data_IF_896895945464
#
_entry.id   IF_896895945464
#
_cell.length_a   1.000
_cell.length_b   1.000
_cell.length_c   1.000
_cell.angle_alpha   90.00
_cell.angle_beta   90.00
_cell.angle_gamma   90.00
#
_symmetry.space_group_name_H-M   'P 1'
#
loop_
_entity.id
_entity.type
_entity.pdbx_description
1 polymer ?
#
# COMPACT_ATOMS: atom_id res chain seq x y z
N UNK A 1 -2.60 36.89 47.89
CA UNK A 1 -3.50 35.88 47.32
C UNK A 1 -4.57 36.41 46.42
N UNK A 2 -4.39 37.28 45.51
CA UNK A 2 -5.71 37.47 44.57
C UNK A 2 -4.49 37.69 43.04
N UNK A 3 -4.58 36.55 41.87
CA UNK A 3 -3.89 36.34 40.61
C UNK A 3 -4.35 35.07 39.82
N UNK A 4 -5.63 34.99 40.07
CA UNK A 4 -5.96 33.58 39.01
C UNK A 4 -6.80 33.60 38.56
N UNK A 5 -7.95 35.16 38.77
CA UNK A 5 -9.38 35.01 37.73
C UNK A 5 -9.06 36.20 37.14
N UNK A 6 -9.25 36.05 35.68
CA UNK A 6 -9.94 36.54 35.23
C UNK A 6 -9.18 36.27 33.46
N UNK A 7 -9.17 34.62 33.21
CA UNK A 7 -8.91 34.23 31.49
C UNK A 7 -10.65 34.62 31.28
N UNK A 8 -10.27 35.31 29.92
CA UNK A 8 -11.81 36.05 29.35
C UNK A 8 -12.07 34.79 28.44
N UNK A 9 -13.83 34.03 28.20
CA UNK A 9 -14.30 33.22 27.51
C UNK A 9 -13.47 32.62 26.20
N UNK A 10 -13.16 33.88 25.85
CA UNK A 10 -12.23 33.83 24.26
C UNK A 10 -10.67 33.37 24.26
N UNK A 11 -10.22 33.52 25.45
CA UNK A 11 -9.24 32.92 25.59
C UNK A 11 -9.27 31.38 26.43
N UNK A 12 -10.14 31.13 26.89
CA UNK A 12 -10.82 29.59 27.65
C UNK A 12 -10.97 28.93 26.31
N UNK A 13 -11.41 29.46 25.60
CA UNK A 13 -11.92 28.77 24.10
C UNK A 13 -10.36 28.42 23.54
N UNK A 14 -9.78 29.46 23.39
CA UNK A 14 -8.33 29.41 22.62
C UNK A 14 -7.26 28.47 23.15
N UNK A 15 -7.40 28.34 24.23
CA UNK A 15 -6.53 27.32 24.85
C UNK A 15 -7.57 25.63 24.65
N UNK A 16 -8.66 25.77 25.32
CA UNK A 16 -9.33 24.17 24.96
C UNK A 16 -9.34 24.22 23.28
N UNK A 17 -9.50 25.07 22.04
CA UNK A 17 -9.38 24.54 20.84
C UNK A 17 -7.91 23.98 20.25
N UNK A 18 -7.12 24.67 21.05
CA UNK A 18 -5.03 24.61 20.77
C UNK A 18 -4.96 23.33 21.21
N UNK A 19 -5.74 22.55 22.75
CA UNK A 19 -5.42 21.66 23.19
C UNK A 19 -6.32 20.51 22.38
N UNK A 20 -7.08 20.71 21.90
CA UNK A 20 -8.08 19.99 20.81
C UNK A 20 -7.25 19.67 19.78
N UNK A 21 -6.57 20.58 19.36
CA UNK A 21 -6.17 20.41 18.14
C UNK A 21 -4.75 19.84 18.36
N UNK A 22 -3.50 19.51 19.49
CA UNK A 22 -2.80 19.13 19.76
C UNK A 22 -3.04 17.38 19.78
N UNK A 23 -4.34 17.07 20.18
CA UNK A 23 -4.61 15.79 20.16
C UNK A 23 -4.97 15.28 19.06
N UNK A 24 -5.74 15.91 18.41
CA UNK A 24 -5.94 15.82 16.47
C UNK A 24 -4.70 15.31 15.90
N UNK A 25 -3.91 16.06 15.76
CA UNK A 25 -2.91 16.13 15.11
C UNK A 25 -1.67 14.89 15.97
N UNK A 26 -1.19 14.25 17.23
CA UNK A 26 -1.02 13.15 17.93
C UNK A 26 -1.54 11.83 17.62
N UNK A 27 -2.95 12.00 17.34
CA UNK A 27 -3.65 10.75 16.87
C UNK A 27 -3.49 10.62 15.27
N UNK A 28 -3.51 11.44 14.61
CA UNK A 28 -3.60 11.68 13.16
C UNK A 28 -1.68 10.85 12.81
N UNK A 29 -1.26 11.48 13.03
CA UNK A 29 0.24 11.03 13.50
C UNK A 29 0.58 9.99 13.63
N UNK A 30 -0.22 9.90 15.06
CA UNK A 30 -0.34 7.86 15.38
C UNK A 30 -0.75 6.63 14.37
N UNK A 31 -1.45 7.17 13.84
CA UNK A 31 -2.51 6.40 13.00
C UNK A 31 -1.66 6.17 11.45
N UNK A 32 -1.23 7.83 11.25
CA UNK A 32 -0.73 7.46 10.01
C UNK A 32 1.13 7.29 9.72
N UNK A 33 1.65 6.77 11.19
CA UNK A 33 2.91 6.12 11.34
C UNK A 33 2.58 4.83 11.36
N UNK A 34 1.36 4.04 12.10
CA UNK A 34 1.04 2.64 12.10
C UNK A 34 0.50 2.38 10.69
N UNK A 35 -0.13 2.96 9.98
CA UNK A 35 -1.20 2.62 8.71
C UNK A 35 0.49 2.84 7.64
N UNK A 36 1.49 3.48 7.93
CA UNK A 36 2.34 3.52 7.05
C UNK A 36 3.37 2.01 7.15
N UNK A 37 3.74 1.61 8.16
CA UNK A 37 4.73 0.52 8.88
C UNK A 37 3.74 -0.98 8.49
N UNK A 38 2.81 -0.39 8.86
CA UNK A 38 2.36 -1.74 9.04
C UNK A 38 1.61 -2.22 7.46
N UNK A 39 1.39 -1.68 6.73
CA UNK A 39 1.32 -1.49 5.13
C UNK A 39 2.16 -2.30 4.47
N UNK A 40 3.43 -3.11 4.62
CA UNK A 40 3.80 -4.55 3.80
C UNK A 40 3.55 -6.01 5.33
N UNK A 41 3.11 -5.41 6.20
CA UNK A 41 3.17 -7.11 7.29
C UNK A 41 1.48 -7.14 7.62
N UNK A 42 0.64 -6.27 7.46
CA UNK A 42 -0.89 -6.55 7.95
C UNK A 42 -1.87 -6.14 7.54
N UNK A 43 -2.99 -6.06 6.99
CA UNK A 43 -4.09 -5.44 6.24
C UNK A 43 -4.56 -5.24 7.89
N UNK A 44 -5.07 -5.94 8.94
CA UNK A 44 -5.73 -5.29 10.10
C UNK A 44 -5.06 -4.06 10.41
N UNK A 45 -3.56 -4.11 10.61
CA UNK A 45 -2.85 -3.53 11.58
C UNK A 45 -2.86 -2.20 10.63
N UNK A 46 -2.82 -1.95 9.42
CA UNK A 46 -3.21 -1.10 8.31
C UNK A 46 -4.88 0.06 8.18
N UNK A 47 -5.78 -1.14 8.45
CA UNK A 47 -6.80 -0.69 8.93
C UNK A 47 -6.97 0.12 10.03
N UNK A 48 -6.68 -0.58 11.21
CA UNK A 48 -6.46 0.15 12.65
C UNK A 48 -5.98 1.89 12.52
N UNK A 49 -4.71 1.49 11.72
CA UNK A 49 -3.85 2.99 11.98
C UNK A 49 -4.53 3.68 10.54
N UNK A 50 -5.39 3.24 9.77
CA UNK A 50 -6.23 4.65 9.26
C UNK A 50 -7.16 5.16 9.94
N UNK A 51 -8.44 4.06 10.96
CA UNK A 51 -8.97 3.97 11.80
C UNK A 51 -8.60 5.29 12.64
N UNK A 52 -7.42 5.25 13.35
CA UNK A 52 -7.25 6.17 14.15
C UNK A 52 -6.92 7.62 13.82
N UNK A 53 -6.32 7.69 12.36
CA UNK A 53 -6.09 8.58 11.78
C UNK A 53 -7.02 9.46 11.38
N UNK A 54 -8.17 8.55 11.03
CA UNK A 54 -9.23 9.28 10.76
C UNK A 54 -9.83 10.10 11.66
N UNK A 55 -9.92 9.26 13.31
CA UNK A 55 -10.75 9.37 14.49
C UNK A 55 -9.52 10.96 14.49
N UNK A 56 -8.71 10.92 14.49
CA UNK A 56 -7.70 12.44 14.57
C UNK A 56 -8.07 13.71 13.93
N UNK A 57 -8.34 13.01 12.38
CA UNK A 57 -9.04 14.51 11.50
C UNK A 57 -10.15 15.22 11.90
N UNK A 58 -11.37 13.64 12.57
CA UNK A 58 -12.77 14.31 12.57
C UNK A 58 -12.83 14.68 13.96
N UNK A 59 -11.46 14.24 15.17
CA UNK A 59 -11.21 15.52 16.35
C UNK A 59 -10.78 16.95 15.59
N UNK A 60 -9.96 16.58 14.95
CA UNK A 60 -9.28 18.29 14.04
C UNK A 60 -10.48 19.19 13.58
N UNK A 61 -11.21 18.56 13.04
CA UNK A 61 -12.28 19.08 12.18
C UNK A 61 -13.09 20.07 13.09
N UNK A 62 -13.47 19.15 14.24
CA UNK A 62 -14.26 19.75 15.28
C UNK A 62 -13.28 20.86 16.53
N UNK A 63 -12.09 20.71 16.03
CA UNK A 63 -11.45 22.10 16.80
C UNK A 63 -11.19 23.09 15.32
N UNK A 64 -11.81 22.88 14.43
CA UNK A 64 -11.97 23.69 13.60
C UNK A 64 -10.38 23.90 12.21
N UNK A 65 -9.99 22.76 12.08
CA UNK A 65 -9.48 21.96 11.19
C UNK A 65 -10.04 22.15 10.00
N UNK A 66 -9.72 22.71 8.55
CA UNK A 66 -10.54 22.57 7.23
C UNK A 66 -9.82 21.64 6.68
N UNK A 67 -10.67 20.64 5.77
CA UNK A 67 -9.73 20.10 5.11
C UNK A 67 -9.21 20.68 3.84
N UNK A 68 -8.48 20.18 3.30
CA UNK A 68 -7.67 20.25 2.60
C UNK A 68 -8.30 19.86 0.99
N UNK A 69 -9.06 20.64 0.07
CA UNK A 69 -8.95 20.78 -1.56
C UNK A 69 -7.82 19.93 -2.01
N UNK A 70 -8.05 18.92 -2.81
CA UNK A 70 -7.04 18.17 -4.17
C UNK A 70 -7.95 17.72 -5.16
N UNK A 71 -7.22 17.72 -6.07
CA UNK A 71 -7.20 17.72 -7.84
C UNK A 71 -7.67 16.41 -7.94
N UNK A 72 -7.53 15.74 -6.51
CA UNK A 72 -7.73 13.77 -6.42
C UNK A 72 -9.54 13.83 -6.07
N UNK A 73 -9.83 15.14 -5.32
CA UNK A 73 -11.67 14.82 -5.30
C UNK A 73 -12.32 14.55 -5.99
N UNK A 74 -12.76 15.17 -7.12
CA UNK A 74 -13.89 14.65 -8.59
C UNK A 74 -12.98 13.56 -9.07
N UNK A 75 -11.76 13.05 -9.05
CA UNK A 75 -11.92 11.26 -9.93
C UNK A 75 -12.13 10.42 -8.53
N UNK A 76 -12.04 10.50 -6.98
CA UNK A 76 -12.63 9.83 -6.13
C UNK A 76 -13.79 9.41 -6.23
N UNK A 77 -14.78 10.97 -5.95
CA UNK A 77 -15.86 11.02 -5.88
C UNK A 77 -16.34 10.51 -6.94
N UNK A 78 -16.26 10.71 -7.96
CA UNK A 78 -16.74 9.98 -9.31
C UNK A 78 -16.45 7.86 -9.17
N UNK A 79 -15.67 7.60 -8.92
CA UNK A 79 -14.92 6.47 -8.53
C UNK A 79 -16.27 5.85 -7.21
N UNK A 80 -16.71 6.39 -6.38
CA UNK A 80 -17.43 6.53 -5.65
C UNK A 80 -18.64 6.16 -5.98
N UNK A 81 -19.09 7.42 -6.99
CA UNK A 81 -20.25 7.22 -7.22
C UNK A 81 -20.65 6.05 -8.09
N UNK A 82 -19.59 6.00 -9.13
CA UNK A 82 -19.59 4.65 -9.71
C UNK A 82 -19.77 3.40 -8.57
N UNK A 83 -18.71 3.11 -7.74
CA UNK A 83 -19.13 2.02 -7.18
C UNK A 83 -20.25 1.72 -6.28
N UNK A 84 -20.74 2.64 -5.89
CA UNK A 84 -22.53 2.76 -5.04
C UNK A 84 -23.53 2.66 -6.46
N UNK A 85 -23.37 3.40 -7.81
CA UNK A 85 -24.09 2.15 -8.49
C UNK A 85 -24.00 1.68 -9.03
N UNK A 86 -22.85 1.09 -9.33
CA UNK A 86 -22.33 -0.47 -9.42
C UNK A 86 -23.63 -2.05 -8.51
N UNK A 87 -23.27 -0.89 -7.06
CA UNK A 87 -23.76 -1.95 -5.82
C UNK A 87 -25.50 -1.79 -5.94
N UNK A 88 -26.13 -0.65 -6.33
CA UNK A 88 -27.12 -0.34 -6.15
C UNK A 88 -28.06 -1.02 -7.84
N UNK A 89 -27.28 -1.70 -8.57
CA UNK A 89 -27.50 -1.69 -10.09
C UNK A 89 -27.32 -3.49 -9.98
N UNK A 90 -26.43 -3.66 -8.99
CA UNK A 90 -26.61 -5.45 -8.89
C UNK A 90 -27.84 -6.17 -8.91
N UNK A 91 -27.97 -7.13 -9.74
CA UNK A 91 -29.27 -7.80 -9.68
C UNK A 91 -29.53 -8.69 -8.80
N UNK A 92 -28.71 -8.81 -7.27
CA UNK A 92 -28.74 -9.27 -6.13
C UNK A 92 -29.24 -8.81 -5.10
N UNK A 93 -29.09 -6.97 -5.56
CA UNK A 93 -29.49 -6.19 -4.88
C UNK A 93 -27.90 -5.69 -4.04
N UNK A 94 -27.75 -4.79 -3.00
CA UNK A 94 -26.36 -3.93 -2.62
C UNK A 94 -26.25 -4.45 -1.34
N UNK A 95 -24.58 -5.09 -1.95
CA UNK A 95 -23.90 -5.64 -0.73
C UNK A 95 -24.33 -5.10 0.65
N UNK A 96 -23.88 -5.80 1.89
CA UNK A 96 -23.85 -5.47 2.92
C UNK A 96 -22.28 -4.61 3.37
N UNK A 97 -22.81 -3.61 4.34
CA UNK A 97 -21.52 -2.49 4.49
C UNK A 97 -20.58 -2.99 4.42
N UNK A 98 -20.28 -4.74 5.37
CA UNK A 98 -18.99 -5.06 5.49
C UNK A 98 -18.35 -5.83 4.08
N UNK A 99 -19.62 -5.85 3.05
CA UNK A 99 -18.61 -6.31 1.60
C UNK A 99 -18.91 -5.46 0.65
N UNK A 100 -19.57 -3.84 0.94
CA UNK A 100 -19.30 -2.73 0.08
C UNK A 100 -17.67 -2.19 0.26
N UNK A 101 -16.61 -3.12 0.05
CA UNK A 101 -15.31 -3.25 0.43
C UNK A 101 -14.80 -1.99 -0.97
N UNK A 102 -15.54 -2.10 -2.02
CA UNK A 102 -14.58 -1.05 -3.35
C UNK A 102 -14.79 0.71 -2.49
N UNK A 103 -15.95 1.30 -2.59
CA UNK A 103 -16.15 2.69 -2.30
C UNK A 103 -15.50 3.20 -1.00
N UNK A 104 -15.00 1.92 0.11
CA UNK A 104 -14.36 2.01 0.97
C UNK A 104 -12.72 1.99 1.19
N UNK A 105 -12.56 1.62 0.02
CA UNK A 105 -11.28 1.32 -0.02
C UNK A 105 -10.54 2.84 -0.72
N UNK A 106 -11.25 3.40 -1.14
CA UNK A 106 -11.16 5.25 -1.67
C UNK A 106 -11.11 5.98 -0.69
N UNK A 107 -11.55 5.54 0.07
CA UNK A 107 -11.51 6.81 1.47
C UNK A 107 -10.32 6.29 1.98
N UNK A 108 -9.17 5.75 2.21
CA UNK A 108 -7.89 5.49 2.50
C UNK A 108 -7.25 6.58 2.09
N UNK A 109 -6.98 6.77 0.89
CA UNK A 109 -6.70 8.28 -0.26
C UNK A 109 -6.94 9.59 0.80
N UNK A 110 -7.95 9.50 1.03
CA UNK A 110 -8.60 10.98 1.07
C UNK A 110 -8.01 10.66 2.75
N UNK A 111 -8.26 9.61 3.86
CA UNK A 111 -7.56 9.82 4.99
C UNK A 111 -5.91 10.08 4.82
N UNK A 112 -5.56 9.71 4.34
CA UNK A 112 -4.06 9.82 4.04
C UNK A 112 -3.52 11.04 3.83
N UNK A 113 -4.29 11.95 2.59
CA UNK A 113 -3.84 12.94 2.69
C UNK A 113 -4.41 14.10 3.12
N UNK A 114 -5.64 14.05 3.74
CA UNK A 114 -6.31 14.85 5.27
C UNK A 114 -4.97 14.85 6.36
N UNK A 115 -4.65 13.71 6.79
CA UNK A 115 -3.18 13.56 7.52
C UNK A 115 -2.38 14.25 7.23
N UNK A 116 -1.98 14.40 6.38
CA UNK A 116 -0.87 15.11 5.96
C UNK A 116 -0.74 16.63 5.77
N UNK A 117 -2.05 16.96 5.05
CA UNK A 117 -2.71 18.28 5.19
C UNK A 117 -2.48 19.05 7.10
N UNK A 118 -3.25 18.31 7.99
CA UNK A 118 -3.63 18.68 9.54
C UNK A 118 -1.82 18.63 10.06
N UNK A 119 -0.74 17.39 9.50
CA UNK A 119 0.28 17.41 10.38
C UNK A 119 0.81 18.60 9.68
N UNK A 120 0.73 19.03 8.19
CA UNK A 120 1.40 20.36 7.71
C UNK A 120 2.97 20.34 7.46
N UNK A 121 3.90 19.71 8.52
CA UNK A 121 5.36 19.32 8.50
C UNK A 121 5.59 18.44 7.92
N UNK A 122 7.05 19.04 7.27
CA UNK A 122 7.60 18.14 6.58
C UNK A 122 8.46 16.34 7.08
N UNK A 123 8.99 17.18 8.67
CA UNK A 123 9.01 16.01 9.72
C UNK A 123 8.08 14.87 9.56
N UNK A 124 6.94 14.93 9.98
CA UNK A 124 6.31 13.97 9.91
C UNK A 124 5.88 12.90 8.60
N UNK A 125 5.62 13.39 7.48
CA UNK A 125 5.82 12.86 5.94
C UNK A 125 7.11 11.81 6.68
N UNK A 126 7.95 12.78 6.61
CA UNK A 126 9.52 11.89 6.52
C UNK A 126 9.43 10.44 7.78
N UNK A 127 8.95 10.98 9.00
CA UNK A 127 8.67 10.19 9.66
C UNK A 127 7.84 8.81 9.24
N UNK A 128 6.77 9.49 8.89
CA UNK A 128 5.74 8.12 7.58
C UNK A 128 6.59 7.15 6.52
N UNK A 129 7.01 8.14 6.13
CA UNK A 129 8.08 7.21 4.70
C UNK A 129 9.27 6.07 5.77
N UNK A 130 9.78 7.38 6.81
CA UNK A 130 10.74 5.84 7.24
C UNK A 130 10.39 5.06 8.12
N UNK A 131 8.72 4.97 8.22
CA UNK A 131 7.51 3.71 9.25
C UNK A 131 7.88 2.70 7.75
N UNK A 132 7.28 3.28 6.68
CA UNK A 132 6.94 2.60 5.91
C UNK A 132 8.35 1.69 4.92
N UNK A 133 9.69 2.44 5.07
CA UNK A 133 10.82 2.10 4.61
C UNK A 133 10.99 0.57 5.70
N UNK A 134 11.05 1.01 7.16
CA UNK A 134 11.18 0.10 8.29
C UNK A 134 10.06 -0.78 8.17
N UNK A 135 9.08 -0.93 7.95
CA UNK A 135 8.27 -2.10 7.88
C UNK A 135 8.48 -3.00 6.44
N UNK A 136 8.81 -2.67 4.98
CA UNK A 136 9.30 -2.69 3.61
C UNK A 136 10.64 -4.07 4.52
N UNK A 137 11.35 -3.38 5.04
CA UNK A 137 12.85 -4.32 5.45
C UNK A 137 12.65 -5.09 6.22
N UNK A 138 11.48 -5.24 6.81
CA UNK A 138 11.16 -6.15 7.80
C UNK A 138 10.49 -7.44 7.10
N UNK A 139 9.48 -6.88 6.23
CA UNK A 139 8.70 -8.03 5.48
C UNK A 139 9.41 -8.50 4.57
N UNK A 140 10.34 -7.59 3.80
CA UNK A 140 10.93 -8.56 2.92
C UNK A 140 12.16 -9.23 3.55
N UNK A 141 12.99 -8.88 4.76
CA UNK A 141 13.89 -10.11 5.23
C UNK A 141 13.02 -11.21 5.71
N UNK A 142 12.25 -11.44 5.99
CA UNK A 142 11.01 -12.33 6.61
C UNK A 142 10.66 -13.48 5.00
N UNK A 143 10.43 -11.90 4.35
CA UNK A 143 10.22 -13.40 2.69
C UNK A 143 11.37 -13.73 2.16
N UNK A 144 12.55 -13.50 2.40
CA UNK A 144 13.72 -13.67 1.73
C UNK A 144 14.32 -15.05 2.72
N UNK A 145 13.70 -14.86 3.93
CA UNK A 145 14.21 -16.20 4.75
C UNK A 145 13.19 -17.10 4.31
N UNK A 146 11.82 -17.06 4.06
CA UNK A 146 10.80 -17.61 3.77
C UNK A 146 11.30 -18.37 2.56
N UNK A 147 11.77 -17.64 1.54
CA UNK A 147 11.96 -18.23 -0.26
C UNK A 147 13.23 -19.17 0.06
N UNK A 148 14.37 -18.83 0.91
CA UNK A 148 15.12 -19.73 1.40
C UNK A 148 15.16 -21.17 1.75
N UNK A 149 14.28 -21.04 3.16
CA UNK A 149 13.83 -22.69 4.13
C UNK A 149 12.63 -23.05 4.34
N UNK A 150 11.82 -22.31 3.46
CA UNK A 150 9.96 -22.56 3.78
C UNK A 150 9.53 -22.53 5.30
N UNK A 151 10.34 -21.44 5.95
CA UNK A 151 9.66 -20.93 7.50
C UNK A 151 8.63 -19.66 7.50
N UNK A 152 7.40 -20.34 7.55
CA UNK A 152 6.30 -19.44 7.83
C UNK A 152 6.22 -18.60 9.29
N UNK A 153 6.94 -17.37 9.28
CA UNK A 153 7.35 -16.85 10.61
C UNK A 153 5.78 -16.43 11.32
N UNK A 154 4.58 -16.39 10.52
CA UNK A 154 3.56 -15.83 10.92
C UNK A 154 2.97 -17.28 12.20
N UNK A 155 2.95 -18.15 11.19
CA UNK A 155 2.43 -19.61 12.15
C UNK A 155 3.66 -19.93 13.10
N UNK A 156 5.14 -19.62 13.34
CA UNK A 156 6.04 -19.70 13.89
C UNK A 156 5.66 -19.28 15.48
N UNK A 157 5.33 -18.03 14.95
CA UNK A 157 4.62 -17.10 16.18
C UNK A 157 3.65 -17.14 16.63
N UNK A 158 2.85 -18.59 16.25
CA UNK A 158 1.05 -18.94 16.27
C UNK A 158 0.40 -18.12 16.10
N UNK A 159 0.35 -16.78 15.57
CA UNK A 159 -0.53 -15.67 14.45
C UNK A 159 -1.17 -16.25 13.78
N UNK A 160 -1.20 -17.17 13.13
CA UNK A 160 -1.38 -18.14 12.16
C UNK A 160 -1.93 -19.62 12.46
N UNK A 161 -3.30 -20.17 12.39
CA UNK A 161 -3.51 -21.93 12.86
C UNK A 161 -2.30 -22.88 11.79
N UNK A 162 -2.09 -22.44 10.37
CA UNK A 162 -1.79 -23.21 9.31
C UNK A 162 -0.83 -22.70 9.02
N UNK A 163 0.70 -23.23 8.81
CA UNK A 163 1.54 -22.37 8.02
C UNK A 163 1.18 -22.33 6.36
N UNK A 164 1.68 -21.18 6.03
CA UNK A 164 1.14 -21.01 4.50
C UNK A 164 2.81 -21.28 4.08
N UNK A 165 2.71 -21.67 2.73
CA UNK A 165 4.13 -21.75 1.62
C UNK A 165 3.84 -22.11 0.74
N UNK A 166 3.91 -21.75 -0.81
CA UNK A 166 4.00 -21.79 -1.88
C UNK A 166 5.41 -22.33 -2.63
N UNK A 167 5.98 -23.40 -3.15
CA UNK A 167 7.04 -23.55 -4.31
C UNK A 167 7.16 -22.52 -4.63
N UNK A 168 8.74 -22.27 -5.00
CA UNK A 168 8.99 -21.46 -6.14
C UNK A 168 9.06 -21.84 -7.45
N UNK A 169 8.35 -21.81 -8.23
CA UNK A 169 7.90 -21.74 -9.93
C UNK A 169 9.26 -22.60 -10.15
N UNK A 170 9.57 -23.86 -10.82
CA UNK A 170 10.64 -24.37 -11.60
C UNK A 170 12.30 -24.02 -10.42
N UNK A 171 12.00 -24.23 -9.40
CA UNK A 171 13.53 -23.97 -8.21
C UNK A 171 12.83 -25.28 -7.01
N UNK A 172 13.10 -26.55 -7.58
CA UNK A 172 12.48 -27.28 -6.03
C UNK A 172 13.19 -27.13 -4.45
N UNK A 173 12.71 -27.39 -3.84
CA UNK A 173 13.23 -26.68 -2.21
C UNK A 173 13.03 -25.25 -2.16
N UNK A 174 12.62 -24.41 -3.01
CA UNK A 174 12.57 -22.73 -2.79
C UNK A 174 10.95 -22.64 -2.76
N UNK A 175 10.77 -21.43 -1.68
CA UNK A 175 9.64 -20.92 -1.91
C UNK A 175 9.06 -19.78 -2.21
N UNK A 176 8.30 -19.17 -2.39
CA UNK A 176 7.29 -17.82 -2.74
C UNK A 176 7.46 -16.82 -1.25
N UNK A 177 8.44 -15.80 -1.79
CA UNK A 177 8.26 -14.78 -0.57
C UNK A 177 6.87 -14.30 -0.33
N UNK A 178 6.66 -14.44 1.03
CA UNK A 178 4.99 -13.97 1.11
C UNK A 178 5.05 -12.88 2.20
N UNK A 179 6.42 -12.66 2.97
CA UNK A 179 6.23 -11.93 4.02
C UNK A 179 5.66 -12.20 5.31
N UNK A 180 4.79 -11.41 5.58
CA UNK A 180 3.68 -11.05 6.40
C UNK A 180 2.52 -11.95 5.89
N UNK A 181 2.02 -11.74 4.72
CA UNK A 181 1.04 -12.23 4.28
C UNK A 181 0.39 -13.99 3.67
N UNK A 182 -0.39 -14.38 3.75
CA UNK A 182 -1.05 -15.72 3.31
C UNK A 182 -0.48 -15.84 1.57
N UNK A 183 -0.26 -15.02 0.91
CA UNK A 183 -0.22 -15.00 -0.66
C UNK A 183 1.21 -14.27 -1.03
N UNK A 184 1.98 -15.11 -1.66
CA UNK A 184 2.67 -14.16 -2.59
C UNK A 184 2.65 -13.00 -3.67
N UNK A 185 1.70 -13.26 -3.88
CA UNK A 185 1.00 -12.12 -4.53
C UNK A 185 0.70 -10.60 -4.16
N UNK A 186 -0.17 -10.91 -3.12
CA UNK A 186 -0.78 -9.93 -2.26
C UNK A 186 0.62 -9.12 -1.44
N UNK A 187 2.03 -10.15 -1.15
CA UNK A 187 3.23 -9.25 -0.86
C UNK A 187 3.99 -8.83 -2.03
N UNK A 188 3.60 -9.08 -3.34
CA UNK A 188 4.39 -8.85 -4.16
C UNK A 188 4.09 -7.27 -4.69
N UNK A 189 2.31 -7.18 -4.60
CA UNK A 189 2.25 -6.32 -5.05
C UNK A 189 2.08 -4.98 -3.69
N UNK A 190 2.02 -5.09 -2.89
CA UNK A 190 2.15 -4.11 -1.98
C UNK A 190 3.38 -4.06 -1.44
N UNK A 191 4.63 -5.24 -1.50
CA UNK A 191 6.03 -4.06 -1.66
C UNK A 191 6.05 -3.54 -3.29
N UNK A 192 6.14 -3.50 -4.44
CA UNK A 192 6.20 -3.23 -5.37
C UNK A 192 5.63 -1.28 -5.24
N UNK A 193 4.25 -0.97 -4.74
CA UNK A 193 3.56 -0.06 -4.04
C UNK A 193 5.12 0.58 -3.53
N UNK A 194 5.32 0.21 -2.33
CA UNK A 194 6.21 0.80 -1.36
C UNK A 194 7.60 1.24 -2.01
N UNK A 195 8.11 0.59 -3.22
CA UNK A 195 9.30 0.14 -3.73
C UNK A 195 9.49 1.58 -4.43
N UNK A 196 8.00 1.57 -5.04
CA UNK A 196 7.56 3.03 -6.18
C UNK A 196 7.53 4.29 -5.47
N UNK A 197 6.81 4.16 -4.48
CA UNK A 197 6.56 5.14 -3.02
C UNK A 197 8.45 5.38 -2.84
N UNK A 198 8.89 5.07 -2.55
CA UNK A 198 10.20 5.25 -1.49
C UNK A 198 11.01 5.60 -3.05
N UNK A 199 11.05 4.88 -3.93
CA UNK A 199 11.71 5.46 -5.35
C UNK A 199 11.63 6.75 -5.74
N UNK A 200 9.78 7.11 -5.61
CA UNK A 200 10.36 7.96 -6.10
C UNK A 200 10.10 9.34 -4.84
N UNK A 201 10.23 8.72 -3.84
CA UNK A 201 10.55 9.78 -2.76
C UNK A 201 11.86 10.48 -2.93
N UNK A 202 12.92 9.68 -2.96
CA UNK A 202 14.25 9.74 -3.39
C UNK A 202 14.78 10.27 -4.61
N UNK A 203 14.18 9.80 -5.55
CA UNK A 203 14.25 10.91 -6.42
C UNK A 203 13.70 12.21 -6.54
N UNK A 204 12.46 12.56 -6.02
CA UNK A 204 12.48 14.01 -5.37
C UNK A 204 13.17 14.32 -4.27
N UNK A 205 14.57 13.84 -3.75
CA UNK A 205 14.81 14.60 -2.82
C UNK A 205 13.88 15.06 -1.55
N UNK A 206 12.70 14.24 -1.32
CA UNK A 206 11.88 15.05 -0.26
C UNK A 206 12.11 14.01 1.12
N UNK A 207 13.15 13.36 1.09
CA UNK A 207 13.72 12.23 2.35
C UNK A 207 14.90 13.22 2.72
N UNK A 208 14.88 12.89 4.69
CA UNK A 208 16.28 13.58 5.00
C UNK A 208 16.99 12.06 4.94
N UNK A 209 17.97 12.60 5.16
CA UNK A 209 19.60 11.88 5.21
C UNK A 209 19.49 10.40 5.74
N UNK A 210 19.07 9.89 6.63
CA UNK A 210 18.81 8.95 7.95
C UNK A 210 17.81 8.05 6.86
N UNK A 211 16.28 8.47 6.27
CA UNK A 211 15.32 7.98 5.87
C UNK A 211 15.94 7.80 4.21
N UNK A 212 16.68 8.62 3.53
CA UNK A 212 17.01 8.01 2.64
C UNK A 212 17.96 6.84 2.70
N UNK A 213 18.66 6.50 3.33
CA UNK A 213 19.68 5.31 3.33
C UNK A 213 18.69 4.34 4.19
N UNK A 214 17.70 4.41 4.86
CA UNK A 214 16.90 3.13 5.30
C UNK A 214 15.69 3.26 3.92
N UNK A 215 15.36 4.21 3.65
CA UNK A 215 14.68 3.83 2.16
C UNK A 215 15.41 2.82 0.81
N UNK A 216 16.66 3.06 0.98
CA UNK A 216 17.65 2.56 -0.63
C UNK A 216 17.70 1.24 0.12
N UNK A 217 17.82 0.82 1.38
CA UNK A 217 18.22 -0.40 2.08
C UNK A 217 16.81 -0.82 1.58
N UNK A 218 15.32 -0.86 2.21
CA UNK A 218 14.12 -1.42 1.81
C UNK A 218 13.90 -0.97 0.67
N UNK A 219 13.95 -0.69 -0.69
CA UNK A 219 14.10 -0.61 -1.83
C UNK A 219 14.90 -2.05 -2.45
N UNK A 220 16.05 -1.55 -2.15
CA UNK A 220 17.09 -3.09 -2.43
C UNK A 220 16.16 -4.44 -1.80
N UNK A 221 16.24 -4.44 -0.13
CA UNK A 221 15.47 -5.84 -0.35
C UNK A 221 13.98 -6.05 -0.31
N UNK A 222 13.12 -5.40 -1.18
CA UNK A 222 12.06 -4.60 -1.65
C UNK A 222 12.27 -5.48 -3.02
N UNK A 223 12.94 -5.10 -3.90
CA UNK A 223 12.91 -5.41 -5.05
C UNK A 223 13.47 -7.11 -5.04
N UNK A 224 14.61 -7.32 -4.08
CA UNK A 224 15.30 -9.09 -3.95
C UNK A 224 13.88 -9.50 -3.79
N UNK A 225 12.98 -9.49 -2.48
CA UNK A 225 12.10 -10.20 -1.93
C UNK A 225 10.33 -9.87 -3.58
N UNK A 226 10.59 -9.05 -4.12
CA UNK A 226 9.71 -8.91 -4.86
C UNK A 226 9.81 -9.89 -6.52
N UNK A 227 11.01 -10.35 -6.73
CA UNK A 227 11.69 -11.07 -7.33
C UNK A 227 11.60 -12.51 -7.16
N UNK A 228 11.73 -13.07 -5.50
CA UNK A 228 11.51 -14.16 -4.90
C UNK A 228 9.79 -14.46 -4.62
N UNK A 229 8.74 -13.14 -5.06
CA UNK A 229 7.44 -14.23 -5.24
C UNK A 229 7.01 -15.22 -6.62
N UNK A 230 8.49 -14.52 -7.51
CA UNK A 230 7.75 -15.09 -9.02
C UNK A 230 6.40 -14.65 -9.45
N UNK A 231 6.00 -13.34 -8.87
CA UNK A 231 4.63 -12.58 -9.53
C UNK A 231 5.38 -12.05 -10.81
N UNK A 232 4.60 -12.05 -12.12
CA UNK A 232 5.07 -11.28 -13.22
C UNK A 232 4.63 -9.70 -12.92
N UNK A 233 3.36 -9.81 -12.56
CA UNK A 233 2.43 -9.04 -12.51
C UNK A 233 3.21 -7.88 -11.55
N UNK A 234 3.75 -8.06 -10.23
CA UNK A 234 4.65 -7.21 -9.73
C UNK A 234 6.04 -6.78 -10.19
N UNK A 235 6.10 -7.63 -10.91
CA UNK A 235 7.77 -7.07 -11.96
C UNK A 235 7.36 -6.57 -12.88
N UNK A 236 6.15 -6.75 -13.59
CA UNK A 236 6.01 -5.44 -14.65
C UNK A 236 5.62 -4.05 -13.73
N UNK A 237 4.55 -4.12 -12.75
CA UNK A 237 4.58 -2.67 -11.78
C UNK A 237 6.08 -2.13 -11.64
N UNK A 238 6.49 -3.21 -11.47
CA UNK A 238 8.27 -2.14 -10.78
C UNK A 238 8.68 -1.16 -12.59
N UNK A 239 8.64 -2.21 -12.86
CA UNK A 239 9.52 -1.89 -14.20
C UNK A 239 8.85 -0.47 -15.14
N UNK A 240 6.98 -0.50 -14.67
CA UNK A 240 6.49 0.75 -15.03
C UNK A 240 6.75 1.73 -14.35
N UNK A 241 6.99 1.48 -12.75
CA UNK A 241 7.00 2.13 -11.60
C UNK A 241 8.58 2.87 -12.17
N UNK A 242 9.34 2.17 -12.19
CA UNK A 242 10.86 2.93 -13.14
C UNK A 242 10.62 3.94 -13.94
N UNK A 243 9.98 3.56 -15.05
CA UNK A 243 10.05 3.94 -15.84
C UNK A 243 9.00 6.13 -15.61
N UNK A 244 8.00 5.68 -15.40
CA UNK A 244 7.35 6.41 -14.21
C UNK A 244 8.08 7.54 -13.82
N UNK A 245 8.84 6.93 -12.69
CA UNK A 245 9.81 8.16 -11.88
C UNK A 245 10.80 8.45 -12.99
N UNK A 246 11.28 7.55 -14.01
CA UNK A 246 12.27 8.78 -14.60
C UNK A 246 12.12 9.52 -15.84
N UNK A 247 10.42 9.24 -16.08
CA UNK A 247 9.83 10.83 -16.85
C UNK A 247 9.93 12.01 -16.19
N UNK A 248 9.61 11.38 -14.84
CA UNK A 248 8.96 13.13 -14.11
C UNK A 248 10.03 13.04 -13.13
N UNK A 249 11.30 12.74 -13.13
CA UNK A 249 13.01 13.11 -12.41
C UNK A 249 13.69 12.90 -12.95
N UNK A 250 14.89 13.74 -13.14
CA UNK A 250 16.20 13.92 -13.65
C UNK A 250 16.95 13.05 -12.63
N UNK A 251 16.95 13.09 -11.46
CA UNK A 251 17.24 12.13 -10.58
C UNK A 251 16.72 10.65 -10.39
N UNK A 252 15.68 10.99 -10.97
CA UNK A 252 14.98 9.52 -11.16
C UNK A 252 15.69 8.82 -11.97
N UNK A 253 16.27 8.87 -13.25
CA UNK A 253 17.68 7.88 -14.36
C UNK A 253 18.56 7.56 -13.25
N UNK A 254 18.87 7.81 -11.68
CA UNK A 254 20.22 7.20 -11.10
C UNK A 254 18.99 6.13 -10.51
N UNK A 255 17.99 6.18 -9.48
CA UNK A 255 17.43 5.53 -9.15
C UNK A 255 16.70 4.32 -10.14
N UNK A 256 16.33 4.53 -11.36
CA UNK A 256 15.73 3.67 -12.18
C UNK A 256 16.80 2.76 -12.51
N UNK A 257 18.09 3.31 -12.98
CA UNK A 257 18.65 2.35 -13.23
C UNK A 257 19.84 1.73 -12.22
N UNK A 258 19.33 1.92 -10.72
CA UNK A 258 19.53 1.08 -9.66
C UNK A 258 18.86 -0.36 -9.46
N UNK A 259 17.87 0.69 -9.21
CA UNK A 259 16.13 -0.22 -9.62
C UNK A 259 16.31 -1.81 -10.65
N UNK A 260 16.78 -1.30 -11.69
CA UNK A 260 17.11 -1.77 -13.20
C UNK A 260 18.27 -2.98 -12.84
N UNK A 261 18.92 -2.67 -12.58
CA UNK A 261 20.08 -3.60 -12.29
C UNK A 261 20.13 -4.48 -11.34
N UNK A 262 19.15 -4.00 -10.04
CA UNK A 262 18.54 -5.13 -9.23
C UNK A 262 17.44 -6.27 -9.93
N UNK A 263 16.94 -5.47 -10.64
CA UNK A 263 15.60 -6.46 -11.30
C UNK A 263 16.69 -7.61 -12.50
N UNK A 264 18.03 -6.82 -13.63
CA UNK A 264 18.78 -7.62 -13.83
C UNK A 264 19.15 -8.32 -13.43
N UNK A 265 19.88 -8.57 -11.92
CA UNK A 265 20.60 -9.69 -11.17
C UNK A 265 19.52 -10.69 -10.99
N UNK A 266 18.10 -10.23 -10.37
CA UNK A 266 16.94 -11.53 -10.26
C UNK A 266 16.76 -12.67 -11.79
N UNK A 267 16.87 -11.81 -12.63
CA UNK A 267 17.22 -12.47 -14.26
C UNK A 267 17.68 -13.38 -14.02
N UNK A 268 19.21 -13.60 -13.29
CA UNK A 268 20.16 -14.31 -13.17
C UNK A 268 19.31 -15.53 -12.04
N UNK A 269 17.96 -15.61 -11.82
CA UNK A 269 17.75 -17.05 -11.35
C UNK A 269 16.72 -17.66 -12.16
N UNK A 270 17.60 -19.00 -12.00
CA UNK A 270 16.45 -20.14 -12.73
C UNK A 270 15.16 -19.63 -13.35
N UNK A 271 14.73 -19.94 -12.05
CA UNK A 271 13.18 -19.52 -11.82
C UNK A 271 12.54 -18.46 -12.38
N UNK A 272 13.41 -16.96 -12.39
CA UNK A 272 12.79 -16.24 -12.95
C UNK A 272 12.35 -16.59 -14.49
N UNK A 273 13.84 -16.65 -15.00
CA UNK A 273 13.96 -16.84 -16.57
C UNK A 273 12.84 -17.81 -17.12
N UNK A 274 12.78 -18.93 -16.47
CA UNK A 274 11.40 -19.87 -16.77
C UNK A 274 10.49 -18.97 -16.48
N UNK A 275 9.69 -17.86 -15.40
CA UNK A 275 8.46 -17.89 -15.75
C UNK A 275 8.77 -16.47 -16.88
N UNK A 276 10.04 -16.07 -17.30
CA UNK A 276 9.68 -14.88 -18.51
C UNK A 276 9.35 -15.72 -19.66
N UNK A 277 10.08 -16.91 -19.94
CA UNK A 277 10.08 -17.33 -21.52
C UNK A 277 8.40 -18.08 -20.85
N UNK A 278 7.92 -18.28 -20.46
CA UNK A 278 6.36 -18.53 -20.42
C UNK A 278 5.56 -17.32 -20.06
N UNK A 279 5.85 -16.32 -20.49
CA UNK A 279 4.81 -15.32 -19.91
C UNK A 279 3.86 -15.17 -21.24
N UNK A 280 4.53 -14.78 -22.75
CA UNK A 280 3.67 -14.96 -23.83
C UNK A 280 3.92 -16.36 -24.07
N UNK A 281 3.86 -17.45 -23.71
CA UNK A 281 3.64 -18.67 -24.17
C UNK A 281 1.71 -18.82 -24.64
N UNK A 282 1.17 -19.04 -25.38
CA UNK A 282 -0.20 -19.18 -25.30
C UNK A 282 -0.48 -20.21 -24.87
N UNK A 283 0.22 -21.75 -25.06
CA UNK A 283 -0.64 -22.87 -24.67
C UNK A 283 -0.28 -22.70 -22.82
N UNK A 284 1.08 -22.27 -22.57
CA UNK A 284 0.99 -22.06 -20.88
C UNK A 284 0.37 -21.26 -19.84
N UNK A 285 -0.17 -20.56 -21.21
CA UNK A 285 -1.23 -19.44 -20.60
C UNK A 285 -3.33 -20.31 -21.33
N UNK A 286 -3.15 -21.21 -21.51
CA UNK A 286 -4.57 -21.28 -22.23
C UNK A 286 -5.52 -21.09 -20.85
N UNK A 287 -5.67 -21.81 -19.79
CA UNK A 287 -6.77 -21.07 -18.65
C UNK A 287 -6.96 -19.56 -19.06
N UNK A 288 -6.09 -19.06 -18.78
CA UNK A 288 -6.56 -17.27 -18.72
C UNK A 288 -6.81 -17.07 -19.88
N UNK A 289 -6.28 -17.81 -21.23
CA UNK A 289 -7.26 -16.94 -22.36
C UNK A 289 -8.33 -17.31 -22.37
N UNK A 290 -8.65 -18.39 -21.99
CA UNK A 290 -10.25 -19.27 -21.38
C UNK A 290 -10.83 -18.34 -20.34
N UNK A 291 -10.46 -17.93 -19.50
CA UNK A 291 -11.14 -17.36 -18.82
C UNK A 291 -11.60 -15.81 -18.99
N UNK A 292 -10.81 -15.01 -20.07
CA UNK A 292 -10.64 -13.78 -20.92
C UNK A 292 -11.75 -14.21 -22.00
N UNK A 293 -11.69 -14.84 -22.32
CA UNK A 293 -12.78 -15.50 -23.60
C UNK A 293 -14.12 -15.43 -22.53
N UNK A 294 -14.20 -16.24 -21.53
CA UNK A 294 -15.35 -16.40 -20.74
C UNK A 294 -16.34 -15.27 -20.07
N UNK A 295 -14.95 -14.57 -20.03
CA UNK A 295 -15.12 -12.63 -19.53
C UNK A 295 -16.06 -11.74 -20.26
N UNK A 296 -15.35 -12.09 -22.01
CA UNK A 296 -15.56 -11.69 -23.09
C UNK A 296 -17.40 -11.94 -23.38
N UNK A 297 -17.24 -13.19 -23.48
CA UNK A 297 -18.79 -13.40 -23.52
C UNK A 297 -19.40 -13.23 -22.50
N UNK A 298 -19.43 -12.89 -21.03
CA UNK A 298 -20.86 -12.07 -19.89
C UNK A 298 -20.49 -11.09 -20.50
N UNK A 299 -19.95 -10.13 -20.68
CA UNK A 299 -19.74 -8.79 -20.79
C UNK A 299 -21.04 -8.69 -22.09
N UNK A 300 -20.58 -9.11 -23.32
CA UNK A 300 -21.43 -8.73 -24.55
C UNK A 300 -22.45 -9.46 -23.86
N UNK A 301 -23.27 -10.03 -23.16
CA UNK A 301 -24.57 -11.03 -22.96
C UNK A 301 -25.15 -10.07 -21.55
N UNK A 302 -24.21 -9.44 -20.67
CA UNK A 302 -24.98 -8.76 -19.71
C UNK A 302 -24.06 -7.14 -19.92
N UNK A 303 -24.25 -6.65 -20.48
CA UNK A 303 -23.11 -5.02 -20.32
C UNK A 303 -23.22 -4.36 -19.44
N UNK A 304 -25.00 -4.13 -18.61
CA UNK A 304 -25.01 -3.30 -17.75
C UNK A 304 -25.19 -3.95 -16.51
N UNK A 305 -25.51 -5.03 -16.13
CA UNK A 305 -26.28 -5.72 -14.90
C UNK A 305 -25.30 -6.73 -14.39
N UNK A 306 -24.41 -6.99 -15.35
CA UNK A 306 -23.59 -8.21 -15.57
C UNK A 306 -24.33 -9.84 -14.80
N UNK A 307 -23.79 -10.24 -14.06
CA UNK A 307 -24.05 -11.89 -14.09
C UNK A 307 -23.85 -11.63 -12.11
N UNK A 308 -23.16 -10.94 -11.54
CA UNK A 308 -23.02 -10.55 -10.46
C UNK A 308 -21.71 -11.93 -9.70
N UNK A 309 -21.66 -12.23 -8.40
CA UNK A 309 -21.50 -13.36 -7.99
C UNK A 309 -22.04 -13.64 -7.00
N UNK A 310 -22.65 -15.04 -7.62
CA UNK A 310 -23.67 -16.15 -6.56
C UNK A 310 -22.93 -16.81 -5.63
#
# INVERSE_FOLDING_TARGET
MAEISQATGAELLTVRRTGALRIARALTFAGLLAHAGFCPISIAGTQIGLGIAAAGIAAGIVAGFRPARTTLELPLLALVAICIASDLLSPYGPPELASATLWRSILGFWVVQQSVSLLGERRYRNAALAAAAAGLCLSAVVGLVQFRTGIDLVHLLRLREEARWVEAPGLPGRFGAMGFFISRLTFGHNATLLVALLGGSLAAGALHRRTAVLAGCAIALGIAAVAATFDRGAWLALAVAALVVVWFSKRGRAVALACGVALLGAVLLPGVRSRLATTFDFRANADRLFLWARAREIIRDHPVHGVGFA
#
